data_IF_404234272525
#
_entry.id   IF_404234272525
#
_cell.length_a   1.000
_cell.length_b   1.000
_cell.length_c   1.000
_cell.angle_alpha   90.00
_cell.angle_beta   90.00
_cell.angle_gamma   90.00
#
_symmetry.space_group_name_H-M   'P 1'
#
loop_
_entity.id
_entity.type
_entity.pdbx_description
1 polymer ?
#
# COMPACT_ATOMS: atom_id res chain seq x y z
N UNK A 1 -14.15 1.71 -9.66
CA UNK A 1 -13.81 2.26 -10.53
C UNK A 1 -14.01 1.55 -12.06
N UNK A 2 -14.52 2.11 -13.46
CA UNK A 2 -14.57 1.85 -14.88
C UNK A 2 -12.94 1.92 -15.30
N UNK A 3 -12.85 1.73 -16.03
CA UNK A 3 -11.88 1.24 -17.04
C UNK A 3 -12.47 1.41 -18.64
N UNK A 4 -12.53 2.58 -19.79
CA UNK A 4 -13.72 2.04 -20.75
C UNK A 4 -12.70 1.51 -21.82
N UNK A 5 -13.75 0.59 -22.50
CA UNK A 5 -12.76 -0.33 -23.34
C UNK A 5 -11.97 0.81 -24.15
N UNK A 6 -10.21 -0.10 -25.18
CA UNK A 6 -10.06 0.85 -26.22
C UNK A 6 -9.10 2.06 -25.36
N UNK A 7 -9.57 2.43 -24.24
CA UNK A 7 -8.52 3.30 -23.42
C UNK A 7 -6.88 3.07 -23.41
N UNK A 8 -6.25 3.95 -23.75
CA UNK A 8 -4.78 3.66 -23.78
C UNK A 8 -3.96 4.38 -22.84
N UNK A 9 -4.45 5.60 -22.01
CA UNK A 9 -4.13 6.13 -20.68
C UNK A 9 -5.30 6.90 -19.92
N UNK A 10 -5.55 5.69 -18.92
CA UNK A 10 -6.77 5.98 -17.92
C UNK A 10 -6.49 6.29 -16.32
N UNK A 11 -6.58 7.43 -15.93
CA UNK A 11 -6.20 7.45 -14.61
C UNK A 11 -7.09 7.19 -13.38
N UNK A 12 -6.67 6.34 -12.45
CA UNK A 12 -7.62 6.13 -11.37
C UNK A 12 -6.51 6.53 -10.18
N UNK A 13 -7.47 7.33 -9.31
CA UNK A 13 -7.42 8.00 -7.63
C UNK A 13 -7.89 7.73 -7.07
N UNK A 14 -7.00 7.24 -6.00
CA UNK A 14 -7.77 6.73 -4.41
C UNK A 14 -7.12 7.65 -3.13
N UNK A 15 -7.70 8.08 -2.10
CA UNK A 15 -7.22 8.76 -1.03
C UNK A 15 -7.38 8.29 0.15
N UNK A 16 -6.54 7.87 1.07
CA UNK A 16 -6.49 7.64 2.72
C UNK A 16 -6.36 8.62 3.69
N UNK A 17 -7.32 8.69 4.19
CA UNK A 17 -7.05 9.89 5.63
C UNK A 17 -6.03 9.23 6.82
N UNK A 18 -5.52 9.73 6.97
CA UNK A 18 -4.16 9.50 8.43
C UNK A 18 -4.70 10.39 9.77
N UNK A 19 -5.51 9.20 10.83
CA UNK A 19 -6.17 9.39 11.50
C UNK A 19 -5.63 9.61 12.93
N UNK A 20 -4.77 9.13 13.21
CA UNK A 20 -3.16 8.84 14.17
C UNK A 20 -1.79 9.19 13.32
N UNK A 21 -0.79 9.31 14.25
CA UNK A 21 0.77 9.44 14.23
C UNK A 21 1.07 8.09 13.64
N UNK A 22 1.34 7.99 12.60
CA UNK A 22 1.85 6.61 12.34
C UNK A 22 3.34 6.57 11.67
N UNK A 23 4.29 5.17 12.02
CA UNK A 23 5.33 5.29 11.35
C UNK A 23 5.19 4.30 10.43
N UNK A 24 5.57 4.70 8.86
CA UNK A 24 5.63 3.86 7.68
C UNK A 24 6.56 3.11 7.45
N UNK A 25 6.77 1.53 7.46
CA UNK A 25 7.65 1.10 7.37
C UNK A 25 7.93 0.24 5.51
N UNK A 26 6.75 0.41 4.95
CA UNK A 26 6.57 0.30 3.69
C UNK A 26 5.62 0.36 3.54
N UNK A 27 5.11 -0.32 1.40
CA UNK A 27 4.10 0.32 0.81
C UNK A 27 4.56 -1.08 -0.07
N UNK A 28 3.20 -1.53 -0.67
CA UNK A 28 3.04 -2.85 -1.81
C UNK A 28 2.14 -1.99 -2.73
N UNK A 29 2.46 -1.26 -3.88
CA UNK A 29 1.75 -1.42 -4.78
C UNK A 29 1.21 -2.50 -5.38
N UNK A 30 -0.29 -2.38 -5.93
CA UNK A 30 -0.78 -3.33 -7.00
C UNK A 30 -2.07 -2.81 -7.48
N UNK A 31 -1.68 -3.86 -8.95
CA UNK A 31 -2.79 -3.41 -10.09
C UNK A 31 -2.12 -5.27 -10.88
N UNK A 32 -3.46 -5.25 -11.87
CA UNK A 32 -3.56 -6.27 -12.64
C UNK A 32 -2.80 -6.15 -13.85
N UNK A 33 -3.37 -6.64 -14.84
CA UNK A 33 -2.70 -7.11 -16.28
C UNK A 33 -2.71 -5.58 -16.98
N UNK A 34 -3.41 -4.40 -16.97
CA UNK A 34 -3.45 -3.39 -17.80
C UNK A 34 -2.64 -2.20 -16.77
N UNK A 35 -2.48 -2.48 -15.73
CA UNK A 35 -1.40 -1.54 -15.48
C UNK A 35 -0.12 -1.34 -15.83
N UNK A 36 0.32 0.10 -16.06
CA UNK A 36 1.17 1.16 -16.68
C UNK A 36 1.89 1.62 -15.72
N UNK A 37 1.63 2.46 -14.49
CA UNK A 37 2.18 3.26 -13.42
C UNK A 37 1.59 3.51 -12.26
N UNK A 38 2.26 3.74 -11.46
CA UNK A 38 1.72 3.61 -9.71
C UNK A 38 2.40 4.78 -8.99
N UNK A 39 1.18 6.02 -8.68
CA UNK A 39 2.84 6.87 -7.94
C UNK A 39 1.74 7.13 -6.25
N UNK A 40 2.08 7.17 -5.85
CA UNK A 40 2.15 6.83 -4.16
C UNK A 40 2.91 8.57 -3.33
N UNK A 41 1.84 9.24 -2.37
CA UNK A 41 2.68 10.29 -1.64
C UNK A 41 1.73 10.72 -0.63
N UNK A 42 2.32 11.21 0.37
CA UNK A 42 1.17 11.59 1.53
C UNK A 42 1.24 13.00 1.17
N UNK A 43 0.49 14.02 1.73
CA UNK A 43 0.22 15.04 1.77
C UNK A 43 -0.08 15.75 3.22
N UNK A 44 0.82 16.29 4.19
CA UNK A 44 0.68 16.83 5.17
C UNK A 44 0.45 17.62 5.84
N UNK A 45 -0.51 18.11 7.37
CA UNK A 45 -0.99 18.96 7.73
C UNK A 45 -0.41 20.16 7.55
N UNK A 46 0.71 20.21 7.13
CA UNK A 46 1.61 21.58 6.63
C UNK A 46 1.45 21.72 5.28
N UNK A 47 0.80 21.04 4.48
CA UNK A 47 0.38 20.91 2.75
C UNK A 47 1.93 21.10 2.27
N UNK A 48 3.37 20.32 2.87
CA UNK A 48 3.75 19.80 1.98
C UNK A 48 3.69 18.60 1.78
N UNK A 49 4.55 17.47 0.51
CA UNK A 49 3.86 16.29 0.17
C UNK A 49 5.40 15.28 0.38
N UNK A 50 5.20 14.01 0.92
CA UNK A 50 6.64 13.06 0.89
C UNK A 50 6.10 11.98 -0.24
N UNK A 51 7.15 11.53 -0.85
CA UNK A 51 7.25 10.44 -1.65
C UNK A 51 6.90 8.99 -0.82
N UNK A 52 6.11 8.40 -1.53
CA UNK A 52 5.71 6.84 -0.58
C UNK A 52 6.72 6.00 -1.77
N UNK A 53 6.20 5.92 -3.08
CA UNK A 53 6.88 5.17 -4.00
C UNK A 53 6.09 5.36 -4.87
N UNK A 54 7.07 5.25 -6.36
CA UNK A 54 6.82 5.69 -7.68
C UNK A 54 7.17 4.50 -8.22
N UNK A 55 6.28 3.20 -9.32
CA UNK A 55 6.14 2.89 -10.45
C UNK A 55 6.16 3.45 -11.33
N UNK A 56 7.47 3.43 -12.30
CA UNK A 56 7.22 4.52 -13.62
C UNK A 56 6.23 3.25 -14.67
N UNK A 57 6.62 2.25 -14.73
CA UNK A 57 6.59 1.15 -15.74
C UNK A 57 6.31 -0.31 -14.88
N UNK A 58 5.05 -0.35 -14.91
CA UNK A 58 4.44 -1.50 -13.95
C UNK A 58 4.20 -2.74 -14.62
N UNK A 59 5.03 -3.63 -13.98
CA UNK A 59 4.99 -5.11 -14.17
C UNK A 59 3.90 -5.99 -13.78
N UNK A 60 3.27 -6.77 -14.24
CA UNK A 60 2.09 -7.58 -13.38
C UNK A 60 2.80 -8.26 -12.14
N UNK A 61 4.30 -8.47 -12.68
CA UNK A 61 4.65 -9.90 -11.96
C UNK A 61 5.81 -9.17 -10.66
N UNK A 62 5.51 -7.92 -10.61
CA UNK A 62 5.94 -6.89 -10.28
C UNK A 62 5.34 -6.24 -8.82
N UNK A 63 4.92 -7.26 -8.11
CA UNK A 63 4.08 -7.42 -6.90
C UNK A 63 4.66 -7.25 -5.09
N UNK A 64 5.84 -6.40 -5.60
CA UNK A 64 6.37 -6.72 -4.39
C UNK A 64 6.30 -5.44 -3.56
N UNK A 65 7.15 -5.67 -2.11
CA UNK A 65 6.91 -4.86 -0.98
C UNK A 65 8.03 -4.14 -1.19
N UNK A 66 7.95 -2.73 -1.41
CA UNK A 66 9.43 -1.84 -0.98
C UNK A 66 9.51 -1.48 0.51
N UNK A 67 10.60 -2.15 1.46
CA UNK A 67 10.64 -1.94 2.56
C UNK A 67 11.62 -0.38 2.95
N UNK A 68 11.08 0.80 3.26
CA UNK A 68 11.93 1.56 3.23
C UNK A 68 13.38 1.75 4.18
N UNK A 69 14.27 2.36 4.01
CA UNK A 69 15.44 2.14 4.36
C UNK A 69 15.75 3.08 5.51
N UNK A 70 14.81 3.84 5.76
CA UNK A 70 14.76 4.72 6.80
C UNK A 70 12.58 4.87 7.05
N UNK A 71 12.73 4.33 7.88
CA UNK A 71 10.58 4.37 8.18
C UNK A 71 10.14 6.06 7.97
N UNK A 72 9.43 6.30 7.51
CA UNK A 72 8.74 7.28 7.50
C UNK A 72 7.54 8.20 8.46
N UNK A 73 7.27 8.55 8.89
CA UNK A 73 6.64 9.61 9.94
C UNK A 73 5.35 9.79 9.29
N UNK A 74 4.23 9.71 9.49
CA UNK A 74 3.18 10.68 8.94
C UNK A 74 2.19 10.77 10.31
N UNK A 75 2.18 12.45 10.47
CA UNK A 75 1.50 12.80 11.91
C UNK A 75 -0.39 12.61 10.95
N UNK A 76 -1.10 12.55 12.47
CA UNK A 76 -2.55 12.59 11.99
C UNK A 76 -3.03 13.89 11.43
N UNK A 77 -3.81 13.50 10.47
CA UNK A 77 -3.98 14.06 9.56
C UNK A 77 -3.21 14.77 8.35
N UNK A 78 -2.44 14.09 7.80
CA UNK A 78 -1.98 13.45 6.39
C UNK A 78 -2.88 12.89 6.01
N UNK A 79 -3.03 12.92 4.57
CA UNK A 79 -3.55 12.25 3.45
C UNK A 79 -2.30 11.49 2.57
N UNK A 80 -2.49 10.01 2.40
CA UNK A 80 -1.72 9.40 1.30
C UNK A 80 -2.77 9.45 0.25
N UNK A 81 -2.11 9.81 -1.13
CA UNK A 81 -2.79 9.84 -2.15
C UNK A 81 -2.44 9.01 -3.13
N UNK A 82 -3.00 8.28 -3.91
CA UNK A 82 -2.57 7.39 -4.92
C UNK A 82 -3.31 7.99 -6.70
N UNK A 83 -2.11 8.03 -7.37
CA UNK A 83 -2.79 8.00 -8.83
C UNK A 83 -1.78 6.68 -9.48
N UNK A 84 -3.07 5.85 -10.08
CA UNK A 84 -3.16 4.11 -11.26
C UNK A 84 -3.31 4.55 -12.45
N UNK A 85 -2.49 4.42 -13.61
CA UNK A 85 -2.70 4.44 -14.85
C UNK A 85 -2.67 2.97 -15.27
N UNK A 86 -3.48 3.15 -16.64
CA UNK A 86 -4.00 1.79 -17.06
C UNK A 86 -4.19 2.14 -18.35
N UNK A 87 -4.04 0.61 -19.16
CA UNK A 87 -3.86 0.68 -20.62
C UNK A 87 -4.59 -0.23 -21.18
N UNK A 88 -6.23 -0.31 -21.43
CA UNK A 88 -7.25 -1.03 -21.82
C UNK A 88 -7.09 -0.87 -23.39
N UNK A 89 -6.38 -0.45 -24.26
CA UNK A 89 -6.14 -0.51 -26.01
C UNK A 89 -6.10 -2.03 -26.32
N UNK A 90 -6.46 -2.35 -27.36
CA UNK A 90 -6.06 -3.41 -27.95
C UNK A 90 -4.72 -3.88 -28.12
N UNK A 91 -3.59 -2.53 -28.43
CA UNK A 91 -2.13 -2.24 -28.57
C UNK A 91 -1.86 -3.08 -27.22
N UNK A 92 -2.23 -3.38 -26.21
CA UNK A 92 -1.84 -3.74 -24.88
C UNK A 92 -1.29 -5.19 -24.97
N UNK A 93 -0.06 -5.70 -24.85
CA UNK A 93 -0.06 -7.31 -25.24
C UNK A 93 -0.21 -7.69 -23.96
N UNK A 94 -0.87 -7.17 -22.69
CA UNK A 94 -1.40 -8.64 -22.05
C UNK A 94 -2.81 -7.68 -21.70
N UNK A 95 -3.79 -7.14 -23.21
CA UNK A 95 -5.19 -7.40 -23.08
C UNK A 95 -5.55 -8.67 -23.01
N UNK A 96 -6.59 -8.66 -21.70
CA UNK A 96 -7.06 -10.49 -21.75
C UNK A 96 -8.42 -10.32 -22.70
N UNK A 97 -8.52 -9.31 -23.42
CA UNK A 97 -10.10 -9.56 -24.60
C UNK A 97 -10.01 -9.03 -25.23
N UNK A 98 -10.55 -9.73 -26.48
CA UNK A 98 -10.39 -9.42 -27.87
C UNK A 98 -12.35 -9.47 -28.15
N UNK A 99 -12.73 -8.05 -29.02
CA UNK A 99 -12.26 -6.82 -28.28
C UNK A 99 -12.06 -6.10 -27.17
N UNK A 100 -11.42 -5.84 -26.64
CA UNK A 100 -11.25 -5.16 -25.55
C UNK A 100 -13.16 -4.53 -24.87
N UNK A 101 -13.03 -4.32 -23.57
CA UNK A 101 -14.66 -4.30 -23.23
C UNK A 101 -14.01 -3.57 -22.28
N UNK A 102 -15.05 -3.14 -21.48
CA UNK A 102 -15.16 -2.60 -20.48
C UNK A 102 -14.67 -3.19 -18.75
N UNK A 103 -13.53 -2.82 -18.27
CA UNK A 103 -13.17 -3.10 -16.74
C UNK A 103 -13.82 -2.76 -15.84
N UNK A 104 -13.74 -3.63 -14.84
CA UNK A 104 -14.14 -2.88 -13.91
C UNK A 104 -13.25 -3.18 -12.14
N UNK A 105 -12.75 -2.66 -11.35
CA UNK A 105 -12.55 -3.10 -10.01
C UNK A 105 -13.17 -4.63 -9.78
N UNK A 106 -12.19 -5.56 -9.24
CA UNK A 106 -12.67 -6.87 -9.11
C UNK A 106 -11.07 -7.32 -8.19
N UNK A 107 -11.28 -8.29 -8.28
CA UNK A 107 -9.90 -9.53 -7.47
C UNK A 107 -9.98 -10.78 -9.00
N UNK A 108 -10.35 -11.04 -9.96
CA UNK A 108 -10.10 -11.61 -11.14
C UNK A 108 -8.61 -10.82 -11.84
N UNK A 109 -7.92 -11.77 -12.02
CA UNK A 109 -7.09 -11.16 -12.92
C UNK A 109 -7.07 -10.50 -14.23
N UNK A 110 -8.21 -10.46 -14.47
CA UNK A 110 -8.66 -9.86 -15.38
C UNK A 110 -10.06 -8.66 -15.45
N UNK A 111 -9.66 -8.46 -14.10
CA UNK A 111 -10.45 -7.26 -13.66
C UNK A 111 -9.48 -6.18 -13.12
N UNK A 112 -9.64 -5.24 -12.37
CA UNK A 112 -8.32 -4.34 -12.40
C UNK A 112 -8.55 -3.87 -10.44
N UNK A 113 -7.19 -3.67 -10.31
CA UNK A 113 -7.28 -3.46 -8.88
C UNK A 113 -6.32 -2.08 -8.74
N UNK A 114 -6.80 -1.21 -7.60
CA UNK A 114 -6.08 0.16 -7.36
C UNK A 114 -5.52 0.36 -6.31
N UNK A 115 -5.04 -0.51 -5.97
CA UNK A 115 -4.63 -0.38 -4.11
C UNK A 115 -2.85 -0.20 -4.36
N UNK A 116 -2.49 0.45 -3.21
CA UNK A 116 -1.04 -0.14 -2.58
C UNK A 116 -1.36 -0.32 -0.76
N UNK A 117 -0.82 -1.57 -0.55
CA UNK A 117 -0.81 -1.48 0.80
C UNK A 117 0.59 -0.92 1.69
N UNK A 118 -0.27 -0.28 2.95
CA UNK A 118 0.83 0.27 3.47
C UNK A 118 1.00 -0.84 5.15
N UNK A 119 2.76 -0.76 5.31
CA UNK A 119 2.97 -1.29 6.63
C UNK A 119 2.97 -0.11 7.26
N UNK A 120 3.07 0.00 8.65
CA UNK A 120 2.57 1.00 9.52
C UNK A 120 2.72 0.14 11.18
N UNK A 121 3.46 1.42 12.11
CA UNK A 121 3.07 1.13 13.27
C UNK A 121 2.52 2.76 13.50
N UNK A 122 1.79 1.93 15.02
CA UNK A 122 0.86 3.29 15.57
C UNK A 122 1.78 3.83 16.62
N UNK A 123 2.23 5.21 16.72
CA UNK A 123 3.05 5.76 17.13
C UNK A 123 2.50 5.59 18.80
N UNK A 124 1.17 5.83 19.59
CA UNK A 124 0.98 5.58 20.54
C UNK A 124 0.92 4.30 20.84
N UNK A 125 1.04 3.33 20.00
CA UNK A 125 0.19 1.87 20.69
C UNK A 125 1.38 2.11 21.84
N UNK A 126 1.10 1.13 23.34
CA UNK A 126 1.54 0.62 24.04
C UNK A 126 1.61 -0.95 24.02
N UNK A 127 2.20 -2.03 23.82
CA UNK A 127 1.80 -3.10 23.83
C UNK A 127 2.11 -3.54 25.23
N UNK A 128 2.61 -2.72 26.65
CA UNK A 128 2.46 -2.86 27.50
C UNK A 128 3.50 -4.01 27.91
N UNK A 129 5.08 -4.09 27.46
CA UNK A 129 6.58 -4.75 27.03
C UNK A 129 7.34 -3.76 28.40
N UNK A 130 7.48 -4.65 29.05
CA UNK A 130 8.79 -4.21 30.44
C UNK A 130 9.74 -4.61 29.49
N UNK A 131 11.01 -4.04 29.20
CA UNK A 131 12.26 -4.11 29.05
C UNK A 131 13.37 -4.20 30.46
N UNK A 132 14.01 -4.98 30.85
CA UNK A 132 15.05 -5.24 31.27
C UNK A 132 16.09 -4.15 31.22
N UNK A 133 16.89 -4.35 32.08
CA UNK A 133 18.40 -3.07 31.67
C UNK A 133 19.35 -2.87 30.40
N UNK A 134 19.08 -4.15 29.87
CA UNK A 134 19.86 -4.21 28.82
C UNK A 134 18.98 -3.80 27.71
N UNK A 135 17.56 -3.77 27.87
CA UNK A 135 16.79 -3.23 26.52
C UNK A 135 15.79 -5.01 25.98
N UNK A 136 15.89 -5.77 26.75
CA UNK A 136 15.30 -7.28 26.07
C UNK A 136 13.86 -7.19 26.75
N UNK A 137 13.11 -7.84 26.23
CA UNK A 137 11.37 -7.83 26.14
C UNK A 137 11.47 -8.62 27.23
N UNK A 138 10.95 -8.25 28.68
CA UNK A 138 10.74 -9.39 29.58
C UNK A 138 8.95 -9.35 29.51
N UNK A 139 8.57 -10.90 30.65
CA UNK A 139 7.34 -10.90 30.55
C UNK A 139 6.81 -10.08 31.76
N UNK A 140 5.71 -9.13 31.66
CA UNK A 140 5.44 -8.32 32.66
C UNK A 140 5.63 -9.28 34.49
N UNK A 141 5.73 -8.79 35.27
CA UNK A 141 6.28 -9.21 36.66
C UNK A 141 4.65 -9.84 37.08
N UNK A 142 4.22 -10.54 37.14
CA UNK A 142 3.14 -11.82 37.54
C UNK A 142 2.66 -12.83 36.61
N UNK A 143 2.88 -12.95 35.45
CA UNK A 143 2.82 -13.82 34.43
C UNK A 143 3.57 -15.29 34.99
N UNK A 144 2.95 -16.21 35.67
CA UNK A 144 3.31 -17.53 36.09
C UNK A 144 3.11 -17.81 34.59
N UNK A 145 4.27 -18.46 34.28
CA UNK A 145 4.09 -19.77 32.79
C UNK A 145 4.02 -20.87 33.73
N UNK A 146 2.35 -20.98 32.76
CA UNK A 146 2.09 -22.62 33.25
C UNK A 146 2.99 -23.83 33.25
N UNK A 147 3.71 -23.89 34.20
CA UNK A 147 4.17 -25.58 33.76
C UNK A 147 3.91 -26.75 33.42
N UNK A 148 3.67 -26.89 31.60
CA UNK A 148 3.56 -28.02 31.44
C UNK A 148 4.09 -29.34 32.04
N UNK A 149 3.39 -29.62 33.42
CA UNK A 149 3.51 -30.92 33.97
C UNK A 149 3.23 -32.22 33.19
N UNK A 150 4.37 -32.95 32.93
CA UNK A 150 4.35 -34.54 32.48
C UNK A 150 3.17 -35.23 32.74
#
# INVERSE_FOLDING_TARGET
>A
FRIPAGARDHAVEATFPVWMDVTVLGVTPHMHLLGRSMRVWAELPDKSTRPLVNVPAWDFNWQLTYTYREPLRLPKGSRVRLVARYDNSESNPHQPSRPPRDVVWGESTTDEMCLCFVGFTVDSEDLGLTTNARGEVVDPPGTRAASAGR
#
